data_IF_372580530298
#
_entry.id   IF_372580530298
#
_cell.length_a   1.000
_cell.length_b   1.000
_cell.length_c   1.000
_cell.angle_alpha   90.00
_cell.angle_beta   90.00
_cell.angle_gamma   90.00
#
_symmetry.space_group_name_H-M   'P 1'
#
loop_
_entity.id
_entity.type
_entity.pdbx_description
1 polymer ?
#
# COMPACT_ATOMS: atom_id res chain seq x y z
N UNK A 1 7.25 1.27 -9.25
CA UNK A 1 7.74 0.90 -8.36
C UNK A 1 9.12 0.73 -7.92
N UNK A 2 10.16 0.07 -9.39
CA UNK A 2 11.31 -0.48 -9.20
C UNK A 2 11.91 0.89 -9.39
N UNK A 3 11.60 2.19 -9.74
CA UNK A 3 12.56 3.32 -10.11
C UNK A 3 12.60 3.67 -8.56
N UNK A 4 11.41 3.80 -7.79
CA UNK A 4 11.88 4.42 -6.17
C UNK A 4 12.20 3.78 -5.47
N UNK A 5 12.68 2.47 -5.71
CA UNK A 5 12.06 0.88 -4.64
C UNK A 5 12.86 1.75 -3.22
N UNK A 6 13.99 2.34 -3.74
CA UNK A 6 15.38 2.43 -2.45
C UNK A 6 14.57 3.60 -1.68
N UNK A 7 14.00 4.47 -2.33
CA UNK A 7 13.42 6.04 -1.63
C UNK A 7 12.33 5.30 -0.66
N UNK A 8 11.71 4.22 -1.05
CA UNK A 8 10.35 3.88 -0.07
C UNK A 8 10.93 2.87 1.08
N UNK A 9 12.37 1.72 0.63
CA UNK A 9 12.77 1.53 1.59
C UNK A 9 13.76 2.53 2.61
N UNK A 10 13.94 3.43 2.35
CA UNK A 10 14.49 4.83 2.72
C UNK A 10 13.01 5.34 3.80
N UNK A 11 12.51 5.89 3.32
CA UNK A 11 10.99 5.71 3.94
C UNK A 11 10.02 5.32 5.17
N UNK A 12 10.55 4.03 4.83
CA UNK A 12 9.96 2.97 5.71
C UNK A 12 11.40 2.22 6.53
N UNK A 13 12.35 3.02 6.90
CA UNK A 13 13.46 2.06 7.63
C UNK A 13 12.62 1.56 8.61
N UNK A 14 12.48 1.76 9.72
CA UNK A 14 11.46 1.60 10.45
C UNK A 14 10.69 0.19 10.47
N UNK A 15 9.98 0.27 9.43
CA UNK A 15 9.05 -0.83 9.27
C UNK A 15 10.05 -2.25 8.59
N UNK A 16 11.13 -1.72 8.16
CA UNK A 16 12.24 -2.61 7.63
C UNK A 16 13.09 -2.91 8.87
N UNK A 17 13.35 -2.25 9.73
CA UNK A 17 13.76 -2.81 10.51
C UNK A 17 13.02 -3.66 11.81
N UNK A 18 11.87 -3.83 11.85
CA UNK A 18 10.97 -4.21 12.31
C UNK A 18 10.45 -5.81 11.80
N UNK A 19 10.69 -5.85 10.40
CA UNK A 19 10.90 -7.25 9.58
C UNK A 19 11.44 -8.21 9.62
N UNK A 20 12.68 -7.47 9.68
CA UNK A 20 14.07 -8.12 9.51
C UNK A 20 14.76 -8.03 11.07
N UNK A 21 14.60 -7.27 12.24
CA UNK A 21 15.01 -7.54 13.99
C UNK A 21 16.12 -8.90 13.96
N UNK A 22 15.71 -9.50 13.62
CA UNK A 22 16.72 -10.75 13.81
C UNK A 22 17.11 -12.03 12.76
N UNK A 23 17.65 -10.72 11.50
CA UNK A 23 18.01 -11.24 10.08
C UNK A 23 18.71 -9.84 9.46
N UNK A 24 19.80 -9.18 10.16
CA UNK A 24 20.56 -8.34 9.76
C UNK A 24 21.15 -8.54 8.06
N UNK A 25 21.82 -9.87 8.01
CA UNK A 25 22.08 -10.51 6.86
C UNK A 25 21.04 -10.37 5.69
N UNK A 26 19.64 -10.44 5.69
CA UNK A 26 18.67 -10.62 4.89
C UNK A 26 18.63 -8.80 4.71
N UNK A 27 18.71 -8.21 5.54
CA UNK A 27 18.13 -6.79 5.44
C UNK A 27 19.47 -5.80 5.33
N UNK A 28 20.04 -6.28 4.41
CA UNK A 28 21.24 -5.75 4.04
C UNK A 28 20.99 -6.60 2.76
N UNK A 29 21.03 -7.42 2.29
CA UNK A 29 20.55 -8.32 0.70
C UNK A 29 19.52 -7.51 0.39
N UNK A 30 18.32 -7.44 0.97
CA UNK A 30 17.15 -6.20 0.63
C UNK A 30 17.97 -5.12 0.30
N UNK A 31 18.36 -4.34 1.08
CA UNK A 31 18.90 -3.22 0.43
C UNK A 31 19.28 -3.05 -0.73
N UNK A 32 20.56 -3.94 -0.78
CA UNK A 32 21.31 -4.45 -2.59
C UNK A 32 20.26 -5.03 -3.24
N UNK A 33 19.08 -5.67 -3.28
CA UNK A 33 18.35 -5.67 -4.07
C UNK A 33 17.31 -4.75 -4.67
N UNK A 34 16.92 -3.82 -3.25
CA UNK A 34 16.64 -2.38 -4.02
C UNK A 34 17.50 -1.14 -4.95
N UNK A 35 18.84 -1.27 -4.65
CA UNK A 35 19.37 -0.98 -5.17
C UNK A 35 19.93 -1.29 -6.92
N UNK A 36 20.09 -2.60 -6.76
CA UNK A 36 19.39 -3.34 -8.49
C UNK A 36 18.66 -2.65 -9.15
N UNK A 37 17.44 -2.74 -8.44
CA UNK A 37 15.80 -2.40 -8.91
C UNK A 37 16.08 -1.05 -9.55
N UNK A 38 16.46 -0.55 -8.92
CA UNK A 38 16.89 0.89 -9.21
C UNK A 38 17.85 1.12 -10.45
N UNK A 39 18.57 0.49 -10.58
CA UNK A 39 19.78 0.31 -11.72
C UNK A 39 19.41 -0.30 -13.06
N UNK A 40 18.40 -1.48 -12.94
CA UNK A 40 17.61 -2.13 -13.41
C UNK A 40 16.31 -2.47 -13.61
N UNK A 41 15.61 -1.26 -14.15
CA UNK A 41 14.32 -1.73 -13.79
C UNK A 41 13.26 -2.69 -14.35
N UNK A 42 13.83 -3.35 -15.36
CA UNK A 42 13.27 -4.10 -16.32
C UNK A 42 13.51 -5.96 -15.72
N UNK A 43 14.64 -5.77 -14.22
CA UNK A 43 15.14 -6.94 -13.71
C UNK A 43 13.76 -7.68 -12.73
N UNK A 44 13.09 -9.04 -13.37
CA UNK A 44 12.41 -9.67 -12.61
C UNK A 44 13.21 -10.59 -11.65
N UNK A 45 12.52 -10.62 -10.52
CA UNK A 45 13.05 -11.38 -9.30
C UNK A 45 12.56 -13.16 -10.28
N UNK A 46 14.20 -13.73 -9.39
CA UNK A 46 14.36 -15.27 -9.79
C UNK A 46 14.22 -16.22 -8.73
N UNK A 47 15.18 -15.65 -7.64
CA UNK A 47 14.72 -16.57 -6.76
C UNK A 47 13.49 -16.24 -5.70
N UNK A 48 13.01 -17.38 -4.92
CA UNK A 48 12.04 -17.15 -3.66
C UNK A 48 12.46 -16.08 -3.08
N UNK A 49 13.42 -15.66 -2.65
CA UNK A 49 14.31 -14.70 -1.57
C UNK A 49 13.83 -13.26 -2.43
N UNK A 50 14.38 -13.17 -3.63
CA UNK A 50 14.27 -11.94 -4.75
C UNK A 50 11.92 -12.07 -4.82
N UNK A 51 11.95 -12.91 -4.82
CA UNK A 51 10.36 -12.39 -4.72
C UNK A 51 9.86 -12.32 -3.43
N UNK A 52 10.28 -12.50 -2.66
CA UNK A 52 10.04 -12.67 -1.10
C UNK A 52 10.38 -10.95 -1.02
N UNK A 53 11.61 -10.45 -1.08
CA UNK A 53 11.56 -8.96 -1.51
C UNK A 53 10.39 -7.86 -2.57
N UNK A 54 10.37 -8.79 -3.63
CA UNK A 54 9.61 -7.58 -3.89
C UNK A 54 8.26 -7.74 -3.33
N UNK A 55 7.61 -9.10 -2.98
CA UNK A 55 6.27 -8.63 -1.97
C UNK A 55 6.56 -8.01 -0.71
N UNK A 56 7.53 -7.82 -0.10
CA UNK A 56 7.65 -7.00 0.75
C UNK A 56 7.64 -5.08 0.26
N UNK A 57 8.22 -5.02 -0.49
CA UNK A 57 8.71 -4.34 -1.40
C UNK A 57 6.89 -3.53 -1.47
N UNK A 58 6.47 -4.19 -1.94
CA UNK A 58 4.99 -3.90 -2.56
C UNK A 58 4.03 -3.49 -1.26
N UNK A 59 4.06 -4.43 -0.03
CA UNK A 59 3.55 -4.08 1.23
C UNK A 59 4.06 -2.49 2.18
N UNK A 60 5.20 -2.91 2.02
CA UNK A 60 6.10 -1.15 2.08
C UNK A 60 5.10 0.04 1.33
N UNK A 61 5.27 -0.01 0.31
CA UNK A 61 4.60 1.03 -0.75
C UNK A 61 3.24 0.87 -0.73
N UNK A 62 2.61 -0.15 -0.17
CA UNK A 62 1.00 0.16 -0.02
C UNK A 62 0.46 0.99 1.79
N UNK A 63 1.50 0.56 2.81
CA UNK A 63 1.48 1.13 4.14
C UNK A 63 1.72 2.12 4.37
N UNK A 64 2.86 2.62 3.42
CA UNK A 64 3.42 4.55 3.60
C UNK A 64 2.49 5.04 2.73
N UNK A 65 2.29 4.67 1.30
CA UNK A 65 1.49 5.26 0.13
C UNK A 65 -0.59 5.62 1.19
N UNK A 66 -0.66 4.77 1.91
CA UNK A 66 -2.13 4.33 2.56
C UNK A 66 -2.03 5.82 3.75
N UNK A 67 -0.53 5.71 5.10
CA UNK A 67 -0.76 6.63 5.76
C UNK A 67 -0.84 8.10 5.47
N UNK A 68 0.13 8.35 3.90
CA UNK A 68 0.30 9.93 3.29
C UNK A 68 -1.03 10.08 3.59
N UNK A 69 -1.95 9.24 3.04
CA UNK A 69 -3.63 9.52 2.37
C UNK A 69 -4.60 9.45 3.55
N UNK A 70 -4.31 8.53 4.48
CA UNK A 70 -5.23 8.81 5.35
C UNK A 70 -4.66 9.88 6.69
N UNK A 71 -5.97 10.20 7.55
CA UNK A 71 -6.17 11.37 8.58
C UNK A 71 -5.72 11.11 9.50
N UNK A 72 -5.71 12.05 10.29
CA UNK A 72 -5.30 11.59 12.03
C UNK A 72 -6.37 11.18 13.09
N UNK A 73 -6.32 11.44 13.88
CA UNK A 73 -7.38 11.30 15.02
C UNK A 73 -6.53 11.65 16.72
N UNK A 74 -6.95 12.69 17.43
CA UNK A 74 -6.41 13.12 18.06
C UNK A 74 -7.48 13.57 19.72
N UNK A 75 -7.30 12.45 20.90
CA UNK A 75 -7.96 13.43 21.89
C UNK A 75 -7.63 14.64 22.49
N UNK A 76 -7.75 15.43 22.11
CA UNK A 76 -7.82 16.50 23.22
C UNK A 76 -8.69 17.05 24.51
N UNK A 77 -8.06 17.56 25.20
CA UNK A 77 -8.98 18.31 26.14
C UNK A 77 -9.18 19.93 26.26
N UNK A 78 -10.44 20.06 26.43
CA UNK A 78 -11.16 21.10 26.31
C UNK A 78 -11.80 21.84 27.66
N UNK A 79 -12.01 23.13 27.73
CA UNK A 79 -12.98 23.49 28.64
C UNK A 79 -14.16 22.62 28.85
N UNK A 80 -14.64 22.14 27.63
CA UNK A 80 -16.05 21.32 27.80
C UNK A 80 -15.66 19.99 27.99
N UNK A 81 -14.82 19.39 27.96
CA UNK A 81 -14.47 17.89 28.21
C UNK A 81 -13.71 17.61 27.08
N UNK A 82 -13.33 16.37 27.11
CA UNK A 82 -12.06 15.74 25.58
C UNK A 82 -13.46 16.00 24.94
N UNK A 83 -12.35 16.20 23.79
CA UNK A 83 -13.25 16.27 21.96
C UNK A 83 -11.89 15.54 21.35
N UNK A 84 -12.36 14.58 20.38
CA UNK A 84 -11.83 14.12 18.76
C UNK A 84 -11.37 14.91 18.41
N UNK A 85 -10.35 15.61 17.82
CA UNK A 85 -9.87 16.40 16.84
C UNK A 85 -9.05 15.28 15.56
N UNK A 86 -9.50 15.52 14.70
CA UNK A 86 -9.55 15.02 13.67
C UNK A 86 -8.60 15.45 12.14
N UNK A 87 -7.68 15.66 11.51
CA UNK A 87 -6.88 16.23 10.87
C UNK A 87 -6.37 15.08 9.65
N UNK A 88 -7.28 15.60 8.38
CA UNK A 88 -7.14 14.99 7.45
C UNK A 88 -8.68 14.30 6.99
N UNK A 89 -8.40 12.72 6.23
CA UNK A 89 -9.89 12.01 5.88
C UNK A 89 -9.70 10.87 6.60
N UNK A 90 -11.11 10.70 6.98
CA UNK A 90 -11.29 9.60 7.78
C UNK A 90 -11.52 8.20 6.04
N UNK A 91 -10.26 7.30 6.36
CA UNK A 91 -10.65 6.58 5.42
C UNK A 91 -10.97 4.70 6.22
N UNK A 92 -11.26 5.07 7.11
CA UNK A 92 -11.85 4.13 8.37
C UNK A 92 -13.55 3.50 7.64
N UNK A 93 -14.29 4.32 7.04
CA UNK A 93 -15.39 3.98 6.31
C UNK A 93 -15.60 3.15 4.98
N UNK A 94 -14.14 3.22 4.78
CA UNK A 94 -13.72 2.58 3.16
C UNK A 94 -13.69 0.65 3.28
N UNK A 95 -14.84 0.45 2.63
CA UNK A 95 -15.08 -0.78 2.89
C UNK A 95 -14.72 -1.45 1.17
N UNK A 96 -13.80 -0.80 0.19
CA UNK A 96 -13.26 -1.86 -1.04
C UNK A 96 -11.94 -0.97 -1.22
N UNK A 97 -11.22 -2.00 -1.30
CA UNK A 97 -9.61 -1.71 -1.62
C UNK A 97 -9.34 -2.25 -3.15
N UNK A 98 -8.73 -1.61 -3.89
CA UNK A 98 -8.40 -1.73 -5.31
C UNK A 98 -7.43 -1.71 -5.79
N UNK A 99 -6.26 -2.87 -5.77
CA UNK A 99 -5.11 -3.13 -6.79
C UNK A 99 -5.52 -2.98 -8.08
N UNK A 100 -5.13 -2.22 -8.78
CA UNK A 100 -4.82 -1.90 -10.30
C UNK A 100 -3.10 -1.82 -10.78
N UNK A 101 -2.52 -2.15 -11.36
CA UNK A 101 -1.46 -2.19 -12.19
C UNK A 101 -0.37 -2.90 -11.62
N UNK A 102 0.75 -3.12 -12.23
CA UNK A 102 1.86 -3.59 -11.78
C UNK A 102 1.80 -4.70 -11.32
N UNK A 103 2.21 -5.04 -9.84
CA UNK A 103 2.48 -6.41 -9.21
C UNK A 103 1.21 -6.66 -8.31
N UNK A 104 0.29 -5.61 -8.04
CA UNK A 104 -0.63 -5.96 -6.97
C UNK A 104 -1.54 -6.37 -8.02
N UNK A 105 -1.84 -6.20 -9.06
CA UNK A 105 -3.03 -6.77 -10.07
C UNK A 105 -2.76 -8.23 -10.43
N UNK A 106 -1.62 -8.46 -9.79
CA UNK A 106 -1.22 -10.26 -10.48
C UNK A 106 -1.13 -10.76 -9.30
N UNK A 107 -0.25 -10.36 -8.01
CA UNK A 107 -0.14 -10.55 -6.67
C UNK A 107 -1.25 -11.68 -5.99
N UNK A 108 -1.68 -12.16 -6.12
CA UNK A 108 -3.12 -13.30 -5.40
C UNK A 108 -3.09 -13.51 -4.25
N UNK A 109 -1.51 -13.69 -3.83
CA UNK A 109 -1.38 -14.30 -2.32
C UNK A 109 -1.04 -12.98 -2.01
N UNK A 110 -0.94 -12.08 -1.62
CA UNK A 110 -0.82 -11.08 -1.02
C UNK A 110 -1.63 -10.58 -0.09
N UNK A 111 -1.01 -10.76 1.22
CA UNK A 111 -2.02 -10.04 2.27
C UNK A 111 -1.69 -8.69 2.07
N UNK A 112 -2.88 -7.73 1.60
CA UNK A 112 -3.12 -6.10 1.74
C UNK A 112 -3.47 -5.88 3.21
N UNK A 113 -4.58 -6.45 3.65
CA UNK A 113 -4.76 -6.11 5.23
C UNK A 113 -3.91 -6.18 6.20
N UNK A 114 -2.53 -6.94 6.10
CA UNK A 114 -1.70 -6.68 6.96
C UNK A 114 -1.24 -5.63 6.69
N UNK A 115 -0.74 -4.95 5.42
CA UNK A 115 -0.01 -4.00 5.51
C UNK A 115 -0.82 -2.54 5.46
N UNK A 116 -2.31 -2.60 5.68
CA UNK A 116 -2.70 -1.75 6.02
C UNK A 116 -3.49 -1.31 7.11
N UNK A 117 -2.40 -2.20 8.22
CA UNK A 117 -2.72 -2.24 10.10
C UNK A 117 -1.49 -2.34 9.97
N UNK A 118 -0.24 -2.03 9.79
CA UNK A 118 0.47 -2.51 9.96
C UNK A 118 1.42 -1.52 11.46
N UNK A 119 0.47 -0.35 11.34
CA UNK A 119 0.58 0.28 12.75
C UNK A 119 -0.80 1.31 13.06
N UNK A 120 -1.21 1.65 14.44
CA UNK A 120 -2.52 1.80 14.49
C UNK A 120 -2.35 3.56 14.89
N UNK A 121 -0.79 3.56 15.33
CA UNK A 121 -0.60 5.72 16.07
C UNK A 121 0.45 5.93 14.84
N UNK A 122 0.56 6.89 14.38
CA UNK A 122 1.62 8.12 13.71
C UNK A 122 2.58 8.13 14.81
N UNK A 123 4.02 8.40 14.46
CA UNK A 123 4.97 8.87 15.32
C UNK A 123 4.65 10.40 16.66
N UNK A 124 3.64 10.74 16.15
CA UNK A 124 3.11 11.74 17.68
C UNK A 124 2.04 10.91 17.94
N UNK A 125 1.89 10.09 18.36
CA UNK A 125 1.04 8.67 19.04
C UNK A 125 -0.86 9.44 18.62
N UNK A 126 -0.87 9.93 17.26
CA UNK A 126 -2.30 10.08 17.10
C UNK A 126 -2.48 8.88 16.15
N UNK A 127 -3.89 8.40 16.44
CA UNK A 127 -4.46 7.34 15.72
C UNK A 127 -4.58 7.52 14.42
N UNK A 128 -4.24 6.48 13.31
CA UNK A 128 -4.03 6.60 12.01
C UNK A 128 -5.94 6.21 11.27
N UNK A 129 -6.13 6.86 10.80
CA UNK A 129 -7.51 6.78 9.94
C UNK A 129 -7.83 5.67 8.98
N UNK A 130 -7.23 4.43 9.03
CA UNK A 130 -6.58 3.72 7.85
C UNK A 130 -8.28 2.87 7.95
N UNK A 131 -8.57 2.08 6.97
CA UNK A 131 -9.87 1.09 6.61
C UNK A 131 -9.23 0.12 7.84
N UNK A 132 -10.49 -0.27 8.46
CA UNK A 132 -10.39 -1.42 9.82
C UNK A 132 -10.96 -2.79 8.64
N UNK A 133 -11.80 -2.79 7.90
CA UNK A 133 -12.25 -3.69 7.83
C UNK A 133 -12.83 -3.45 6.28
N UNK A 134 -12.35 -4.24 5.02
CA UNK A 134 -12.40 -4.46 3.10
C UNK A 134 -12.37 -4.70 2.71
N UNK A 135 -12.84 -5.33 1.34
CA UNK A 135 -12.75 -6.43 0.41
C UNK A 135 -11.65 -5.94 -0.38
N UNK A 136 -10.92 -6.73 -1.04
CA UNK A 136 -9.81 -6.68 -1.61
C UNK A 136 -10.05 -7.05 -2.90
N UNK A 137 -10.03 -6.06 -4.08
CA UNK A 137 -10.04 -6.35 -5.26
C UNK A 137 -8.73 -6.34 -6.13
N UNK A 138 -9.00 -7.19 -7.01
CA UNK A 138 -6.97 -6.82 -8.00
C UNK A 138 -8.11 -6.84 -9.46
N UNK A 139 -7.19 -5.75 -10.53
CA UNK A 139 -8.11 -5.55 -11.62
C UNK A 139 -6.70 -6.56 -12.12
N UNK A 140 -6.93 -7.80 -12.18
CA UNK A 140 -5.88 -9.16 -12.84
C UNK A 140 -6.13 -8.91 -14.42
N UNK A 141 -6.76 -8.07 -15.05
CA UNK A 141 -6.74 -8.00 -16.79
C UNK A 141 -5.85 -6.67 -16.72
N UNK A 142 -5.48 -6.35 -16.19
CA UNK A 142 -5.35 -4.56 -16.27
C UNK A 142 -6.22 -3.51 -16.90
N UNK A 143 -7.30 -3.60 -16.81
CA UNK A 143 -8.34 -2.86 -18.02
C UNK A 143 -8.96 -1.54 -17.30
N UNK A 144 -8.84 -1.40 -16.02
CA UNK A 144 -8.92 -0.01 -15.04
C UNK A 144 -8.22 0.95 -16.05
N UNK A 145 -7.02 1.01 -16.03
CA UNK A 145 -6.39 2.05 -16.54
C UNK A 145 -6.56 2.38 -18.16
N UNK A 146 -7.23 0.98 -19.17
CA UNK A 146 -7.66 1.51 -20.83
C UNK A 146 -9.14 1.97 -20.45
N UNK A 147 -10.07 1.45 -19.67
CA UNK A 147 -11.49 1.74 -19.33
C UNK A 147 -11.35 3.15 -18.96
N UNK A 148 -10.57 3.58 -17.97
CA UNK A 148 -10.76 5.62 -17.80
C UNK A 148 -10.31 6.27 -19.10
N UNK A 149 -9.59 5.71 -20.64
CA UNK A 149 -9.68 6.58 -21.11
C UNK A 149 -10.82 6.77 -22.18
N UNK A 150 -11.79 5.31 -22.13
CA UNK A 150 -13.17 5.54 -22.78
C UNK A 150 -14.19 6.27 -21.82
N UNK A 151 -13.81 6.54 -20.55
CA UNK A 151 -15.05 6.58 -19.02
C UNK A 151 -15.70 8.21 -19.20
N UNK A 152 -14.84 9.08 -20.40
CA UNK A 152 -15.26 10.31 -20.42
C UNK A 152 -16.73 10.21 -21.60
N UNK A 153 -16.28 9.30 -22.70
CA UNK A 153 -17.25 8.80 -23.40
C UNK A 153 -18.27 8.35 -23.48
N UNK A 154 -18.41 7.40 -22.55
CA UNK A 154 -18.63 5.90 -21.65
C UNK A 154 -19.05 5.91 -20.54
N UNK A 155 -19.26 6.82 -19.73
CA UNK A 155 -18.99 7.06 -17.70
C UNK A 155 -19.92 5.65 -17.61
N UNK A 156 -20.92 5.02 -17.53
CA UNK A 156 -21.65 4.19 -17.02
C UNK A 156 -21.28 2.00 -17.84
N UNK A 157 -20.63 2.69 -18.74
CA UNK A 157 -20.21 1.07 -19.53
C UNK A 157 -18.96 0.99 -18.64
N UNK A 158 -18.23 1.79 -18.69
CA UNK A 158 -16.44 1.99 -18.29
C UNK A 158 -16.87 1.58 -16.68
N UNK A 159 -17.75 2.05 -16.33
CA UNK A 159 -17.97 1.54 -14.02
C UNK A 159 -18.17 -0.09 -14.21
N UNK A 160 -19.44 -0.11 -15.41
CA UNK A 160 -20.05 -1.24 -15.00
C UNK A 160 -19.02 -2.72 -15.51
N UNK A 161 -18.36 -2.14 -16.66
CA UNK A 161 -17.15 -3.56 -16.93
C UNK A 161 -16.22 -2.80 -15.86
N UNK A 162 -15.79 -2.11 -15.66
CA UNK A 162 -14.14 -1.46 -14.37
C UNK A 162 -14.92 -2.85 -13.14
N UNK A 163 -16.10 -2.51 -12.51
CA UNK A 163 -16.64 -3.57 -11.52
C UNK A 163 -16.97 -5.26 -11.76
N UNK A 164 -17.48 -5.48 -13.14
CA UNK A 164 -17.32 -6.95 -13.52
C UNK A 164 -15.81 -7.30 -14.03
N UNK A 165 -14.85 -6.90 -13.72
CA UNK A 165 -13.29 -7.01 -14.52
C UNK A 165 -12.75 -7.19 -13.21
N UNK A 166 -13.09 -6.91 -11.98
CA UNK A 166 -12.25 -7.30 -10.72
C UNK A 166 -12.31 -8.34 -10.28
N UNK A 167 -11.16 -9.26 -9.80
CA UNK A 167 -11.10 -10.14 -9.06
C UNK A 167 -11.01 -10.40 -7.81
N UNK A 168 -11.37 -11.21 -6.45
CA UNK A 168 -10.73 -11.60 -5.75
C UNK A 168 -9.50 -11.43 -5.06
#
# INVERSE_FOLDING_TARGET
MRVSALVVGESTQEMVNVVFAQQPERQEAFYGYLRHLVSHPDYLPRSDEEKFFDALLAGLCVGYASERHAGTKKQVCTCVGNVDLQMGRDLTTVRKVVGSGGWLSRASQFDIHRWLKYRELDDDGRRILLPGQFDYYRDSKGLLPLLANVARLYPQLAARTSIQCLTL
#
